data_IF_127985535551
#
_entry.id   IF_127985535551
#
_cell.length_a   1.000
_cell.length_b   1.000
_cell.length_c   1.000
_cell.angle_alpha   90.00
_cell.angle_beta   90.00
_cell.angle_gamma   90.00
#
_symmetry.space_group_name_H-M   'P 1'
#
loop_
_entity.id
_entity.type
_entity.pdbx_description
1 polymer ?
#
# COMPACT_ATOMS: atom_id res chain seq x y z
N UNK A 1 12.54 14.36 7.17
CA UNK A 1 12.66 12.56 7.81
C UNK A 1 13.01 11.36 7.23
N UNK A 2 13.05 11.30 6.06
CA UNK A 2 13.62 9.99 5.11
C UNK A 2 15.07 10.77 5.15
N UNK A 3 15.58 12.03 4.67
CA UNK A 3 16.95 12.34 4.60
C UNK A 3 17.95 12.10 5.12
N UNK A 4 16.98 12.42 6.77
CA UNK A 4 17.72 12.26 8.51
C UNK A 4 18.21 10.45 8.97
N UNK A 5 17.60 9.83 8.04
CA UNK A 5 17.75 8.48 8.56
C UNK A 5 18.29 8.01 7.66
N UNK A 6 18.11 8.25 6.07
CA UNK A 6 18.70 7.85 4.93
C UNK A 6 17.24 6.47 4.85
N UNK A 7 16.42 6.56 4.45
CA UNK A 7 15.30 5.67 4.24
C UNK A 7 14.44 6.22 3.34
N UNK A 8 13.97 4.96 2.20
CA UNK A 8 13.08 5.48 1.31
C UNK A 8 11.63 5.56 1.94
N UNK A 9 10.99 6.32 1.87
CA UNK A 9 9.71 6.13 2.51
C UNK A 9 8.37 5.96 1.16
N UNK A 10 7.58 4.92 2.19
CA UNK A 10 6.25 5.47 0.93
C UNK A 10 5.14 5.58 1.76
N UNK A 11 4.33 6.93 1.94
CA UNK A 11 3.30 7.20 2.99
C UNK A 11 1.98 7.78 1.84
N UNK A 12 1.21 6.56 2.73
CA UNK A 12 -0.79 7.22 2.11
C UNK A 12 -0.71 8.80 3.35
N UNK A 13 -1.28 9.95 2.07
CA UNK A 13 -1.55 10.77 2.55
C UNK A 13 -3.26 11.04 1.78
N UNK A 14 -3.82 12.31 2.75
CA UNK A 14 -5.24 12.77 2.49
C UNK A 14 -4.49 13.87 1.30
N UNK A 15 -4.57 14.10 0.44
CA UNK A 15 -3.92 15.60 -0.41
C UNK A 15 -5.21 16.50 -0.91
N UNK A 16 -5.24 17.34 -0.29
CA UNK A 16 -6.05 18.41 -1.20
C UNK A 16 -5.47 19.28 -2.50
N UNK A 17 -6.31 19.37 -3.34
CA UNK A 17 -6.29 19.94 -4.72
C UNK A 17 -7.40 20.81 -5.03
N UNK A 18 -7.56 22.03 -4.59
CA UNK A 18 -8.70 22.90 -4.63
C UNK A 18 -9.86 22.43 -3.46
N UNK A 19 -10.69 22.23 -4.67
CA UNK A 19 -11.86 22.05 -3.38
C UNK A 19 -11.85 20.30 -2.90
N UNK A 20 -11.25 19.46 -3.85
CA UNK A 20 -10.98 18.34 -3.99
C UNK A 20 -10.31 17.30 -2.91
N UNK A 21 -10.41 16.54 -2.35
CA UNK A 21 -9.27 15.19 -1.72
C UNK A 21 -9.48 14.26 -2.44
N UNK A 22 -8.05 13.70 -1.99
CA UNK A 22 -7.63 12.62 -3.04
C UNK A 22 -7.12 11.97 -1.71
N UNK A 23 -7.44 10.34 -2.18
CA UNK A 23 -6.16 9.74 -1.64
C UNK A 23 -5.41 9.31 -1.99
N UNK A 24 -3.70 9.72 -1.41
CA UNK A 24 -2.34 9.61 -2.46
C UNK A 24 -1.72 8.77 -1.67
N UNK A 25 -1.01 7.92 -2.38
CA UNK A 25 0.61 7.34 -1.97
C UNK A 25 1.23 8.03 -2.29
N UNK A 26 2.91 8.77 -1.67
CA UNK A 26 3.86 9.62 -2.06
C UNK A 26 5.11 8.61 -1.81
N UNK A 27 5.83 8.68 -2.73
CA UNK A 27 7.21 8.21 -2.93
C UNK A 27 8.47 9.30 -2.71
N UNK A 28 9.51 9.20 -1.81
CA UNK A 28 10.12 9.76 -1.30
C UNK A 28 11.53 8.33 -1.59
N UNK A 29 12.83 9.14 -2.20
CA UNK A 29 14.08 8.30 -1.75
C UNK A 29 14.85 8.50 -0.60
N UNK A 30 15.97 7.91 -0.32
CA UNK A 30 16.71 8.26 1.11
C UNK A 30 17.26 9.80 1.33
N UNK A 31 17.49 10.43 0.06
CA UNK A 31 17.94 12.04 0.35
C UNK A 31 17.02 12.53 0.66
N UNK A 32 15.49 12.53 0.81
CA UNK A 32 14.19 13.09 0.80
C UNK A 32 13.72 13.68 -0.13
N UNK A 33 14.32 13.33 -1.12
CA UNK A 33 13.52 13.98 -2.85
C UNK A 33 12.28 13.07 -3.18
N UNK A 34 11.22 14.14 -3.13
CA UNK A 34 9.96 13.11 -4.25
C UNK A 34 9.79 12.64 -5.07
N UNK A 35 9.99 11.58 -5.23
CA UNK A 35 9.83 10.44 -6.84
C UNK A 35 8.58 11.11 -7.33
N UNK A 36 7.41 10.31 -7.12
CA UNK A 36 6.20 10.06 -7.29
C UNK A 36 5.44 10.05 -6.50
N UNK A 37 4.00 10.45 -6.95
CA UNK A 37 2.66 10.02 -6.18
C UNK A 37 2.04 9.29 -6.81
N UNK A 38 0.69 8.46 -6.29
CA UNK A 38 -0.15 7.90 -6.99
C UNK A 38 -1.46 8.38 -6.59
N UNK A 39 -2.38 8.99 -6.88
CA UNK A 39 -3.91 8.91 -6.72
C UNK A 39 -4.60 8.16 -6.88
N UNK A 40 -5.73 7.33 -5.97
CA UNK A 40 -6.65 6.08 -5.92
C UNK A 40 -7.17 6.74 -7.34
N UNK A 41 -7.63 5.67 -8.14
CA UNK A 41 -7.95 5.51 -9.09
C UNK A 41 -9.50 5.32 -9.06
N UNK A 42 -9.24 4.02 -7.82
CA UNK A 42 -10.92 3.59 -8.21
C UNK A 42 -11.74 3.89 -6.50
N UNK A 43 -12.21 4.40 -7.02
CA UNK A 43 -13.48 4.98 -5.38
C UNK A 43 -14.47 4.31 -5.30
N UNK A 44 -14.90 3.65 -4.47
CA UNK A 44 -16.12 3.26 -3.52
C UNK A 44 -17.08 3.81 -3.60
N UNK A 45 -18.35 3.27 -3.70
CA UNK A 45 -19.20 4.01 -3.54
C UNK A 45 -19.64 4.49 -1.88
N UNK A 46 -19.00 4.00 -1.11
CA UNK A 46 -18.95 4.51 0.12
C UNK A 46 -18.04 5.55 0.42
N UNK A 47 -16.96 6.01 -0.55
CA UNK A 47 -15.96 6.80 -0.16
C UNK A 47 -16.02 7.99 -1.00
N UNK A 48 -17.24 7.55 -2.16
CA UNK A 48 -17.01 9.18 -3.02
C UNK A 48 -17.94 10.04 -2.20
N UNK A 49 -18.57 10.21 -1.40
CA UNK A 49 -18.97 11.64 -0.50
C UNK A 49 -17.73 12.37 -0.11
N UNK A 50 -16.45 12.12 -0.05
CA UNK A 50 -15.24 12.18 0.09
C UNK A 50 -14.24 12.34 -0.49
N UNK A 51 -14.36 11.63 -1.73
CA UNK A 51 -13.13 11.51 -2.09
C UNK A 51 -13.22 11.40 -3.99
N UNK A 52 -12.18 12.49 -4.30
CA UNK A 52 -11.95 12.61 -5.91
C UNK A 52 -11.33 11.70 -6.50
N UNK A 53 -11.76 10.12 -7.82
CA UNK A 53 -11.10 9.67 -8.26
C UNK A 53 -9.63 10.47 -8.77
N UNK A 54 -8.18 9.65 -8.80
CA UNK A 54 -7.45 9.77 -9.19
C UNK A 54 -7.48 9.48 -10.88
N UNK A 55 -6.23 10.64 -11.91
CA UNK A 55 -5.84 10.06 -12.97
C UNK A 55 -5.18 9.08 -13.08
N UNK A 56 -5.00 8.48 -14.51
CA UNK A 56 -4.54 7.25 -14.67
C UNK A 56 -2.93 7.98 -15.68
N UNK A 57 -1.92 7.43 -15.61
CA UNK A 57 -0.73 7.17 -14.68
C UNK A 57 0.13 8.94 -14.13
N UNK A 58 -0.36 8.78 -13.31
CA UNK A 58 0.67 9.54 -12.23
C UNK A 58 2.15 8.39 -12.29
N UNK A 59 3.43 8.98 -11.72
CA UNK A 59 4.51 8.28 -11.51
C UNK A 59 3.83 7.08 -10.34
N UNK A 60 3.88 5.85 -10.55
CA UNK A 60 3.66 4.87 -9.86
C UNK A 60 4.42 4.42 -9.40
N UNK A 61 6.10 4.54 -9.37
CA UNK A 61 6.89 3.80 -8.89
C UNK A 61 8.44 4.81 -9.12
N UNK A 62 8.82 4.97 -8.14
CA UNK A 62 10.59 5.17 -7.81
C UNK A 62 11.59 4.38 -7.90
N UNK A 63 12.50 4.48 -8.21
CA UNK A 63 14.01 4.13 -8.25
C UNK A 63 14.82 4.25 -7.04
N UNK A 64 15.15 3.23 -5.98
CA UNK A 64 15.67 3.19 -5.44
C UNK A 64 17.19 2.83 -4.96
N UNK A 65 18.30 3.36 -4.04
CA UNK A 65 18.89 2.33 -3.58
C UNK A 65 18.74 0.77 -3.01
N UNK A 66 17.35 0.67 -2.59
CA UNK A 66 16.62 -0.25 -1.73
C UNK A 66 16.05 -0.95 -3.23
N UNK A 67 16.20 -0.92 -4.41
CA UNK A 67 15.61 -1.17 -5.80
C UNK A 67 14.46 -0.34 -6.08
N UNK A 68 14.02 -0.65 -7.36
CA UNK A 68 12.48 -0.28 -7.98
C UNK A 68 11.38 -0.61 -6.81
N UNK A 69 10.93 0.31 -6.13
CA UNK A 69 9.98 0.23 -5.43
C UNK A 69 8.27 1.23 -6.13
N UNK A 70 7.43 0.00 -6.51
CA UNK A 70 6.35 0.66 -6.65
C UNK A 70 4.98 0.42 -5.72
N UNK A 71 3.88 0.62 -5.96
CA UNK A 71 2.53 0.86 -5.41
C UNK A 71 1.63 1.22 -5.46
N UNK A 72 0.29 0.73 -5.18
CA UNK A 72 -1.10 1.07 -5.99
C UNK A 72 -2.04 1.03 -3.99
N UNK A 73 -3.54 1.88 -4.34
CA UNK A 73 -3.61 2.13 -3.02
C UNK A 73 -4.85 0.73 -2.72
N UNK A 74 -5.13 0.14 -2.15
CA UNK A 74 -6.77 -0.73 -1.90
C UNK A 74 -7.37 -1.38 -2.70
N UNK A 75 -8.54 -0.46 -3.30
CA UNK A 75 -8.91 -1.27 -4.66
C UNK A 75 -8.52 -1.33 -5.96
N UNK A 76 -7.34 -0.37 -6.21
CA UNK A 76 -6.16 -0.25 -7.29
C UNK A 76 -6.06 -1.60 -7.59
N UNK A 77 -5.48 -2.27 -6.60
CA UNK A 77 -4.52 -3.58 -6.48
C UNK A 77 -5.44 -4.42 -7.60
N UNK A 78 -7.01 -4.07 -7.63
CA UNK A 78 -7.69 -5.09 -7.95
C UNK A 78 -7.67 -4.59 -10.11
N UNK A 79 -7.16 -3.80 -10.25
CA UNK A 79 -7.30 -3.48 -11.63
C UNK A 79 -5.71 -3.63 -12.22
N UNK A 80 -6.40 -4.80 -13.06
CA UNK A 80 -4.97 -5.66 -13.80
C UNK A 80 -4.33 -4.87 -14.88
N UNK A 81 -5.07 -3.92 -15.21
CA UNK A 81 -3.50 -2.71 -16.08
C UNK A 81 -3.46 -1.78 -14.84
N UNK A 82 -3.31 -1.67 -13.73
CA UNK A 82 -2.41 -1.07 -13.26
C UNK A 82 -1.59 -1.90 -12.59
N UNK A 83 -1.65 -2.74 -12.22
CA UNK A 83 -0.07 -4.09 -11.79
C UNK A 83 0.15 -4.31 -12.63
N UNK A 84 0.03 -4.57 -14.09
CA UNK A 84 0.73 -4.54 -15.51
C UNK A 84 1.71 -3.41 -15.61
N UNK A 85 1.42 -2.73 -15.39
CA UNK A 85 2.16 -1.05 -15.74
C UNK A 85 3.44 -1.10 -14.77
N UNK A 86 3.30 -1.81 -13.51
CA UNK A 86 4.18 -1.72 -12.93
C UNK A 86 5.24 -2.68 -12.72
N UNK A 87 4.53 -4.15 -13.23
CA UNK A 87 5.23 -5.39 -13.87
C UNK A 87 6.30 -4.73 -14.87
N UNK A 88 5.35 -3.84 -15.68
CA UNK A 88 6.58 -3.72 -16.77
C UNK A 88 7.84 -2.81 -16.51
N UNK A 89 7.64 -1.91 -16.12
CA UNK A 89 8.57 -1.20 -14.89
C UNK A 89 9.40 -2.00 -14.13
N UNK A 90 9.47 -3.32 -14.04
CA UNK A 90 10.46 -4.06 -13.40
C UNK A 90 10.14 -4.23 -11.84
N UNK A 91 9.40 -3.47 -11.15
CA UNK A 91 9.08 -3.36 -9.70
C UNK A 91 9.94 -4.53 -8.84
N UNK A 92 10.25 -4.60 -7.78
CA UNK A 92 11.01 -5.45 -6.81
C UNK A 92 9.93 -5.54 -5.57
N UNK A 93 9.59 -3.96 -4.95
CA UNK A 93 9.02 -3.83 -3.97
C UNK A 93 7.91 -3.59 -4.22
N UNK A 94 6.74 -3.95 -3.89
CA UNK A 94 5.24 -3.67 -4.29
C UNK A 94 4.78 -2.76 -3.19
N UNK A 95 4.08 -2.01 -2.73
CA UNK A 95 3.82 -1.30 -1.39
C UNK A 95 1.95 -1.46 -1.75
N UNK A 96 1.52 -1.88 -0.93
CA UNK A 96 0.10 -1.91 -1.09
C UNK A 96 -0.79 -1.20 0.17
N UNK A 97 -0.89 -0.26 0.56
CA UNK A 97 -1.12 0.39 1.64
C UNK A 97 -2.94 0.40 1.51
N UNK A 98 -3.81 0.15 2.36
CA UNK A 98 -4.85 -0.74 2.68
C UNK A 98 -5.85 -0.26 4.08
N UNK A 99 -7.01 -0.45 3.98
CA UNK A 99 -8.01 -0.20 5.00
C UNK A 99 -9.09 -1.75 4.88
N UNK A 100 -8.82 -2.65 4.40
CA UNK A 100 -9.36 -3.83 3.84
C UNK A 100 -8.48 -5.05 5.06
N UNK A 101 -8.99 -5.31 6.26
CA UNK A 101 -8.38 -6.41 6.86
C UNK A 101 -8.97 -7.71 6.86
N UNK A 102 -9.65 -7.85 5.45
CA UNK A 102 -10.43 -9.21 4.89
C UNK A 102 -9.56 -10.44 5.08
N UNK A 103 -9.30 -11.45 4.91
CA UNK A 103 -9.03 -12.84 4.46
C UNK A 103 -8.59 -12.43 2.73
N UNK A 104 -9.80 -12.32 2.35
CA UNK A 104 -9.66 -12.06 0.98
C UNK A 104 -8.57 -10.92 0.58
N UNK A 105 -8.29 -10.37 0.81
CA UNK A 105 -7.32 -9.33 0.65
C UNK A 105 -5.56 -9.49 0.92
N UNK A 106 -5.64 -10.48 2.17
CA UNK A 106 -4.63 -11.46 2.60
C UNK A 106 -4.27 -12.07 1.41
N UNK A 107 -4.86 -13.26 0.41
CA UNK A 107 -5.05 -13.79 -0.43
C UNK A 107 -4.81 -13.05 -1.96
N UNK A 108 -5.23 -11.64 -1.51
CA UNK A 108 -4.62 -11.03 -3.24
C UNK A 108 -3.40 -10.83 -3.07
N UNK A 109 -3.25 -10.50 -1.89
CA UNK A 109 -1.60 -9.88 -1.73
C UNK A 109 -0.39 -11.20 -2.12
N UNK A 110 -1.36 -12.28 -1.66
CA UNK A 110 0.07 -13.45 -2.15
C UNK A 110 0.08 -13.85 -3.35
N UNK A 111 -1.41 -13.41 -4.27
CA UNK A 111 -1.74 -13.66 -5.49
C UNK A 111 -0.63 -12.49 -6.32
N UNK A 112 -0.68 -11.55 -5.85
CA UNK A 112 0.16 -10.23 -6.07
C UNK A 112 1.35 -10.64 -6.50
N UNK A 113 2.18 -10.86 -5.34
CA UNK A 113 3.45 -11.31 -5.08
C UNK A 113 4.09 -12.01 -5.84
N UNK A 114 3.30 -13.11 -6.66
CA UNK A 114 3.85 -14.36 -7.34
C UNK A 114 3.07 -13.81 -8.85
N UNK A 115 2.76 -13.59 -9.00
CA UNK A 115 2.46 -12.77 -10.60
C UNK A 115 3.33 -11.35 -11.08
N UNK A 116 3.45 -10.97 -10.09
CA UNK A 116 4.56 -9.83 -10.03
C UNK A 116 6.15 -10.38 -10.03
N UNK A 117 6.50 -11.14 -9.66
CA UNK A 117 7.45 -11.99 -8.88
C UNK A 117 8.56 -10.93 -7.88
N UNK A 118 7.68 -9.99 -7.02
CA UNK A 118 8.32 -8.99 -6.29
C UNK A 118 7.64 -9.13 -4.83
N UNK A 119 8.23 -8.54 -3.89
CA UNK A 119 8.33 -8.77 -2.78
C UNK A 119 6.94 -7.71 -2.18
N UNK A 120 5.77 -8.22 -1.84
CA UNK A 120 4.77 -7.36 -1.25
C UNK A 120 4.32 -7.08 0.00
N UNK A 121 4.53 -5.64 0.31
CA UNK A 121 4.47 -5.14 1.55
C UNK A 121 3.05 -4.21 1.99
N UNK A 122 2.04 -5.09 2.36
CA UNK A 122 0.77 -4.52 2.86
C UNK A 122 1.06 -3.83 4.08
N UNK A 123 0.39 -2.32 4.13
CA UNK A 123 -0.13 -1.60 5.41
C UNK A 123 -1.95 -1.55 5.56
N UNK A 124 -2.09 -1.80 7.00
CA UNK A 124 -3.07 -1.62 7.39
C UNK A 124 -3.43 -1.14 8.45
N UNK A 125 -4.02 -0.04 8.91
CA UNK A 125 -3.81 0.28 10.62
C UNK A 125 -4.85 -0.18 11.31
N UNK A 126 -4.16 -0.31 12.12
CA UNK A 126 -5.12 -0.23 13.60
C UNK A 126 -5.82 0.36 14.10
N UNK A 127 -6.97 0.51 14.68
CA UNK A 127 -8.07 1.85 15.02
C UNK A 127 -9.40 1.03 15.84
N UNK A 128 -8.89 1.79 16.96
CA UNK A 128 -10.29 1.66 18.37
C UNK A 128 -11.06 2.36 17.92
N UNK A 129 -12.04 2.28 18.42
CA UNK A 129 -13.54 3.53 18.59
C UNK A 129 -13.43 4.64 19.02
N UNK A 130 -12.06 5.03 19.77
CA UNK A 130 -11.62 5.44 20.90
C UNK A 130 -10.86 6.62 20.26
N UNK A 131 -10.24 5.85 18.75
CA UNK A 131 -8.89 6.78 18.31
C UNK A 131 -10.01 7.92 17.05
N UNK A 132 -10.93 7.81 17.31
CA UNK A 132 -11.92 8.65 16.20
C UNK A 132 -12.50 9.70 17.26
N UNK A 133 -12.69 10.89 16.67
CA UNK A 133 -12.83 11.99 17.34
C UNK A 133 -14.22 11.92 17.33
N UNK A 134 -15.20 12.35 18.86
CA UNK A 134 -16.94 12.15 19.14
C UNK A 134 -17.65 12.79 18.07
N UNK A 135 -17.22 13.86 16.89
CA UNK A 135 -17.97 14.01 15.85
C UNK A 135 -18.34 13.03 14.86
N UNK A 136 -17.83 11.91 15.04
CA UNK A 136 -18.28 11.11 14.06
C UNK A 136 -19.25 10.05 14.40
N UNK A 137 -19.33 10.01 15.74
CA UNK A 137 -20.53 8.95 16.23
C UNK A 137 -21.59 9.78 16.84
N UNK A 138 -23.14 9.33 16.24
CA UNK A 138 -24.06 10.00 16.84
C UNK A 138 -23.90 9.40 17.98
N UNK A 139 -24.68 10.42 19.12
CA UNK A 139 -24.60 10.44 20.22
C UNK A 139 -25.09 9.39 20.72
N UNK A 140 -25.28 8.26 21.25
CA UNK A 140 -26.15 7.35 21.42
C UNK A 140 -24.92 6.25 22.94
N UNK A 141 -24.96 7.15 24.11
CA UNK A 141 -24.39 6.91 25.42
C UNK A 141 -25.25 5.20 25.45
N UNK A 142 -24.06 4.33 25.31
CA UNK A 142 -23.56 2.97 26.31
C UNK A 142 -22.04 3.05 26.15
N UNK A 143 -21.67 3.19 27.49
CA UNK A 143 -19.92 2.36 27.75
C UNK A 143 -20.19 1.07 26.95
N UNK A 144 -19.64 1.25 25.66
CA UNK A 144 -19.32 -0.16 24.57
C UNK A 144 -17.72 0.09 25.15
N UNK A 145 -17.34 -1.10 25.49
CA UNK A 145 -16.03 -1.45 25.65
C UNK A 145 -15.27 -0.91 24.26
N UNK A 146 -14.05 -0.65 24.40
CA UNK A 146 -13.61 0.03 22.95
C UNK A 146 -13.36 -0.81 21.78
N UNK A 147 -13.83 -0.93 21.52
CA UNK A 147 -14.02 -1.84 20.19
C UNK A 147 -13.04 -1.53 19.50
N UNK A 148 -12.34 -2.59 18.52
CA UNK A 148 -11.77 -2.44 17.58
C UNK A 148 -12.52 -2.71 16.09
N UNK A 149 -12.33 -0.99 15.53
CA UNK A 149 -12.92 -0.61 14.21
C UNK A 149 -11.67 -0.93 13.11
N UNK A 150 -10.60 -1.35 13.13
CA UNK A 150 -9.76 -1.74 11.96
C UNK A 150 -8.62 -2.64 12.96
N UNK A 151 -8.39 -4.37 12.50
CA UNK A 151 -7.93 -5.34 13.45
C UNK A 151 -6.23 -4.64 12.73
N UNK A 152 -6.29 -4.02 11.56
CA UNK A 152 -5.08 -4.11 10.62
C UNK A 152 -4.95 -5.18 10.44
N UNK A 153 -3.99 -6.66 9.92
CA UNK A 153 -3.70 -7.26 9.20
C UNK A 153 -2.54 -6.70 8.32
N UNK A 154 -1.66 -6.37 8.83
CA UNK A 154 -0.35 -6.20 7.75
C UNK A 154 0.44 -7.13 7.23
N UNK A 155 1.31 -7.05 6.26
CA UNK A 155 1.55 -8.77 5.91
C UNK A 155 2.90 -8.24 5.21
N UNK A 156 4.23 -8.66 4.85
CA UNK A 156 4.77 -8.91 3.88
C UNK A 156 4.74 -10.42 3.30
N UNK A 157 4.80 -10.32 2.12
CA UNK A 157 4.85 -11.52 0.71
C UNK A 157 6.43 -11.52 0.14
N UNK A 158 6.77 -13.02 0.20
CA UNK A 158 8.01 -12.96 -0.95
C UNK A 158 7.02 -13.06 -2.23
N UNK A 159 8.24 -13.21 -2.87
CA UNK A 159 8.10 -13.69 -4.66
C UNK A 159 7.53 -14.55 -5.01
N UNK A 160 7.85 -15.84 -4.06
CA UNK A 160 6.83 -17.14 -3.96
C UNK A 160 5.83 -17.43 -3.56
N UNK A 161 5.13 -16.08 -2.88
CA UNK A 161 3.91 -16.06 -2.06
C UNK A 161 3.98 -16.46 -0.41
N UNK A 162 5.05 -17.07 -0.49
CA UNK A 162 5.29 -17.05 1.01
C UNK A 162 5.42 -16.00 2.20
N UNK A 163 4.48 -16.15 3.24
CA UNK A 163 4.34 -14.89 4.15
C UNK A 163 5.29 -14.57 5.40
N UNK A 164 6.55 -13.78 4.99
CA UNK A 164 7.74 -13.58 5.49
C UNK A 164 6.94 -12.94 6.95
N UNK A 165 6.46 -11.75 7.03
CA UNK A 165 5.68 -11.34 8.25
C UNK A 165 4.61 -11.35 8.38
N UNK A 166 3.60 -11.44 9.54
CA UNK A 166 2.35 -10.75 9.63
C UNK A 166 1.73 -12.19 9.48
N UNK A 167 -0.05 -11.74 9.61
CA UNK A 167 -0.70 -10.81 9.49
C UNK A 167 -0.58 -10.73 11.23
N UNK A 168 -0.85 -9.24 11.66
CA UNK A 168 -0.82 -9.67 13.45
C UNK A 168 -2.24 -8.14 13.37
N UNK A 169 -3.22 -8.86 13.88
CA UNK A 169 -4.21 -8.16 14.32
C UNK A 169 -5.41 -7.55 15.84
N UNK A 170 -3.90 -7.60 16.67
CA UNK A 170 -3.93 -7.30 17.83
C UNK A 170 -2.72 -5.99 18.32
N UNK A 171 -3.21 -5.05 18.04
CA UNK A 171 -2.61 -3.91 18.35
C UNK A 171 -1.60 -3.30 17.16
N UNK A 172 -1.04 -2.08 17.29
CA UNK A 172 -0.03 -1.76 16.45
C UNK A 172 1.43 -2.09 16.07
N UNK A 173 2.16 -2.36 15.15
CA UNK A 173 3.46 -3.14 15.41
C UNK A 173 4.02 -2.40 14.01
N UNK A 174 5.33 -2.36 14.28
CA UNK A 174 6.49 -2.34 13.08
C UNK A 174 6.33 -3.76 12.44
N UNK A 175 6.45 -3.93 11.23
CA UNK A 175 6.56 -5.35 10.86
C UNK A 175 7.91 -5.28 10.23
N UNK A 176 8.93 -6.04 10.20
CA UNK A 176 10.35 -5.84 9.83
C UNK A 176 10.81 -7.18 9.10
N UNK A 177 11.52 -7.36 8.33
CA UNK A 177 12.11 -8.70 7.56
C UNK A 177 13.09 -8.32 6.59
N UNK A 178 14.21 -9.06 6.33
CA UNK A 178 15.29 -8.68 5.47
C UNK A 178 14.59 -9.34 4.15
N UNK A 179 14.83 -8.30 3.01
CA UNK A 179 14.60 -8.56 1.57
C UNK A 179 15.89 -9.21 0.83
N UNK A 180 15.74 -10.54 0.78
CA UNK A 180 16.55 -11.40 -0.13
C UNK A 180 16.36 -10.94 -1.65
N UNK A 181 17.07 -9.91 -2.10
CA UNK A 181 16.64 -8.92 -3.74
C UNK A 181 16.95 -10.06 -4.66
N UNK A 182 18.02 -11.25 -4.41
CA UNK A 182 18.35 -12.32 -5.37
C UNK A 182 16.99 -12.94 -5.82
N UNK A 183 16.41 -13.19 -5.19
CA UNK A 183 15.31 -14.36 -5.33
C UNK A 183 14.02 -13.99 -6.62
N UNK A 184 14.32 -12.75 -6.34
CA UNK A 184 13.51 -12.14 -7.90
C UNK A 184 13.68 -12.48 -9.16
N UNK A 185 13.54 -13.03 -9.78
CA UNK A 185 13.46 -13.46 -10.92
C UNK A 185 12.71 -12.66 -12.22
N UNK A 186 13.57 -12.18 -12.72
CA UNK A 186 12.96 -11.21 -14.21
C UNK A 186 12.19 -12.00 -14.75
N UNK A 187 11.25 -12.02 -15.50
CA UNK A 187 10.43 -12.40 -16.71
C UNK A 187 11.00 -11.62 -17.83
N UNK A 188 11.87 -10.44 -18.07
CA UNK A 188 12.03 -9.43 -18.88
C UNK A 188 13.08 -9.80 -19.85
N UNK A 189 13.93 -11.10 -19.46
CA UNK A 189 14.94 -11.57 -20.21
C UNK A 189 14.31 -12.75 -21.56
N UNK A 190 12.74 -12.88 -21.45
CA UNK A 190 12.28 -13.57 -22.33
C UNK A 190 11.64 -13.26 -23.43
N UNK A 191 11.19 -11.58 -23.13
CA UNK A 191 10.30 -10.78 -24.48
C UNK A 191 11.25 -10.19 -25.21
N UNK A 192 12.56 -10.30 -24.83
CA UNK A 192 13.86 -9.23 -25.81
C UNK A 192 14.61 -9.90 -26.51
N UNK A 193 14.64 -11.31 -26.83
CA UNK A 193 15.44 -11.67 -27.77
C UNK A 193 14.70 -12.52 -29.09
N UNK A 194 13.65 -11.40 -29.88
CA UNK A 194 13.76 -11.42 -31.19
C UNK A 194 13.13 -10.50 -31.96
#
# INVERSE_FOLDING_TARGET
>A
MAAKYQVNMVMGVVERSGTNLYSTVIFWDSQGKLQGSHRKSTILHSESPLWSPGETPSTLYATSSAGRIGGLISSDNRLPLLRSMLYERGIQIYCAPTADATKVWKASMTHIAVEGSCFVLSANQFCRQSDYHRYCVEEEEEEKDDAVVSPGGSVIVSPRGEIMEGPRYHGEYVLSTDLGMYVIIHFGNYLNDH
#
